data_IF_305919552323
#
_entry.id   IF_305919552323
#
_cell.length_a   1.000
_cell.length_b   1.000
_cell.length_c   1.000
_cell.angle_alpha   90.00
_cell.angle_beta   90.00
_cell.angle_gamma   90.00
#
_symmetry.space_group_name_H-M   'P 1'
#
loop_
_entity.id
_entity.type
_entity.pdbx_description
1 polymer ?
#
# COMPACT_ATOMS: atom_id res chain seq x y z
N UNK A 1 13.94 -25.99 -28.81
CA UNK A 1 12.87 -24.46 -28.50
C UNK A 1 12.26 -24.44 -27.21
N UNK A 2 11.93 -25.75 -27.14
CA UNK A 2 10.79 -25.64 -25.74
C UNK A 2 11.52 -25.04 -24.48
N UNK A 3 12.60 -25.48 -24.20
CA UNK A 3 13.70 -24.75 -23.07
C UNK A 3 14.26 -23.20 -23.14
N UNK A 4 14.42 -23.28 -24.33
CA UNK A 4 14.93 -21.59 -24.40
C UNK A 4 13.48 -20.29 -24.29
N UNK A 5 12.59 -21.04 -24.60
CA UNK A 5 10.76 -20.70 -24.50
C UNK A 5 10.33 -20.39 -23.12
N UNK A 6 10.74 -21.15 -22.13
CA UNK A 6 10.80 -21.43 -20.83
C UNK A 6 11.81 -20.51 -20.12
N UNK A 7 12.78 -20.48 -20.35
CA UNK A 7 14.14 -20.05 -19.88
C UNK A 7 13.61 -17.83 -19.91
N UNK A 8 12.87 -17.55 -21.50
CA UNK A 8 12.90 -16.23 -21.40
C UNK A 8 11.38 -15.85 -20.75
N UNK A 9 10.30 -16.94 -20.53
CA UNK A 9 9.47 -16.52 -19.55
C UNK A 9 10.01 -15.97 -18.28
N UNK A 10 10.50 -16.85 -17.71
CA UNK A 10 10.96 -17.07 -16.02
C UNK A 10 11.94 -16.18 -15.97
N UNK A 11 12.67 -15.31 -16.58
CA UNK A 11 13.78 -14.04 -17.23
C UNK A 11 12.37 -12.80 -17.09
N UNK A 12 11.27 -13.07 -18.03
CA UNK A 12 11.05 -11.62 -18.08
C UNK A 12 9.68 -11.27 -17.13
N UNK A 13 9.37 -12.97 -16.49
CA UNK A 13 8.37 -12.64 -15.08
C UNK A 13 9.21 -12.25 -13.70
N UNK A 14 10.26 -12.57 -13.66
CA UNK A 14 11.25 -12.00 -12.70
C UNK A 14 11.38 -10.24 -12.78
N UNK A 15 11.94 -10.03 -13.75
CA UNK A 15 12.20 -8.68 -14.06
C UNK A 15 11.05 -7.65 -14.06
N UNK A 16 10.10 -8.31 -14.51
CA UNK A 16 8.44 -7.54 -14.02
C UNK A 16 8.25 -7.33 -12.70
N UNK A 17 8.41 -8.67 -11.88
CA UNK A 17 8.25 -8.77 -10.49
C UNK A 17 9.19 -7.54 -9.65
N UNK A 18 10.51 -7.44 -10.08
CA UNK A 18 11.32 -6.32 -9.42
C UNK A 18 10.73 -4.76 -10.12
N UNK A 19 10.30 -4.61 -11.23
CA UNK A 19 9.63 -3.21 -11.94
C UNK A 19 8.42 -2.96 -10.60
N UNK A 20 7.60 -3.82 -10.71
CA UNK A 20 6.33 -3.52 -9.93
C UNK A 20 6.95 -3.49 -8.29
N UNK A 21 7.93 -3.95 -7.44
CA UNK A 21 8.08 -3.46 -6.53
C UNK A 21 8.66 -2.52 -6.15
N UNK A 22 9.70 -1.78 -6.63
CA UNK A 22 10.38 -0.39 -6.92
C UNK A 22 9.52 0.76 -7.66
N UNK A 23 8.61 0.38 -8.65
CA UNK A 23 6.97 1.16 -8.39
C UNK A 23 6.55 1.25 -7.21
N UNK A 24 6.00 0.12 -6.74
CA UNK A 24 5.17 0.29 -5.14
C UNK A 24 6.17 1.02 -4.05
N UNK A 25 7.28 0.68 -4.30
CA UNK A 25 8.00 1.45 -2.94
C UNK A 25 8.27 3.10 -3.44
N UNK A 26 8.07 3.69 -4.45
CA UNK A 26 8.28 4.92 -4.73
C UNK A 26 7.20 5.60 -4.48
N UNK A 27 5.75 4.42 -4.82
CA UNK A 27 4.41 4.96 -4.84
C UNK A 27 4.34 5.46 -3.16
N UNK A 28 4.91 4.18 -2.40
CA UNK A 28 4.85 4.51 -0.72
C UNK A 28 5.62 5.36 -0.71
N UNK A 29 6.52 5.76 -0.84
CA UNK A 29 7.18 7.28 -0.34
C UNK A 29 6.35 8.46 -0.82
N UNK A 30 5.62 8.43 -1.99
CA UNK A 30 5.30 9.13 -2.47
C UNK A 30 3.35 9.59 -2.11
N UNK A 31 3.25 8.55 -1.11
CA UNK A 31 2.19 8.37 0.11
C UNK A 31 2.25 9.39 1.23
N UNK A 32 3.16 8.69 1.96
CA UNK A 32 4.17 9.44 3.02
C UNK A 32 4.44 10.90 3.00
N UNK A 33 5.24 11.41 2.04
CA UNK A 33 5.32 12.78 1.38
C UNK A 33 3.75 13.91 1.52
N UNK A 34 3.29 13.09 0.82
CA UNK A 34 1.74 14.03 0.12
C UNK A 34 1.08 13.68 1.53
N UNK A 35 0.87 12.71 2.39
CA UNK A 35 0.21 12.52 3.77
C UNK A 35 0.79 13.85 4.79
N UNK A 36 2.23 13.81 4.95
CA UNK A 36 2.83 15.00 5.64
C UNK A 36 2.44 16.07 5.60
N UNK A 37 2.83 16.22 3.98
CA UNK A 37 2.69 17.76 3.51
C UNK A 37 1.05 18.23 4.14
N UNK A 38 0.09 17.09 3.25
CA UNK A 38 -1.33 17.38 3.66
C UNK A 38 -1.77 17.60 5.56
N UNK A 39 -0.72 16.99 6.12
CA UNK A 39 -0.97 17.03 7.97
C UNK A 39 -0.32 18.51 8.36
N UNK A 40 0.66 19.10 7.48
CA UNK A 40 0.72 20.05 7.88
C UNK A 40 -0.02 21.60 7.93
N UNK A 41 -0.81 21.18 6.83
CA UNK A 41 -1.48 22.22 6.25
C UNK A 41 -2.81 22.13 6.90
N UNK A 42 -3.14 20.92 7.35
CA UNK A 42 -4.70 20.95 8.29
C UNK A 42 -4.56 20.98 9.29
N UNK A 43 -5.61 20.20 9.90
CA UNK A 43 -5.82 20.49 11.14
C UNK A 43 -5.28 19.40 12.06
N UNK A 44 -4.02 18.89 11.40
CA UNK A 44 -3.69 17.31 11.97
C UNK A 44 -4.75 16.27 12.89
N UNK A 45 -5.76 16.11 12.31
CA UNK A 45 -6.56 15.67 12.57
C UNK A 45 -6.25 14.08 12.56
N UNK A 46 -7.03 13.30 13.56
CA UNK A 46 -6.65 11.71 13.23
C UNK A 46 -6.83 10.91 11.93
N UNK A 47 -7.63 11.73 11.07
CA UNK A 47 -7.71 11.07 9.58
C UNK A 47 -6.08 10.57 8.90
N UNK A 48 -5.13 11.44 9.57
CA UNK A 48 -3.89 11.05 8.92
C UNK A 48 -3.07 9.86 9.74
N UNK A 49 -3.35 10.08 10.76
CA UNK A 49 -2.40 8.70 11.62
C UNK A 49 -3.39 7.45 10.94
N UNK A 50 -4.61 7.25 10.82
CA UNK A 50 -5.10 6.66 9.49
C UNK A 50 -4.74 6.26 8.67
N UNK A 51 -4.49 7.18 7.91
CA UNK A 51 -3.67 7.26 6.62
C UNK A 51 -2.72 6.63 6.43
N UNK A 52 -1.66 7.14 7.51
CA UNK A 52 0.08 6.37 7.74
C UNK A 52 -0.33 4.99 7.89
N UNK A 53 -0.95 4.59 8.89
CA UNK A 53 -1.06 3.05 9.66
C UNK A 53 -1.58 2.46 8.10
N UNK A 54 -2.68 2.97 7.14
CA UNK A 54 -3.60 1.90 6.13
C UNK A 54 -1.97 1.55 5.02
N UNK A 55 -1.18 2.71 5.05
CA UNK A 55 -0.07 2.58 3.90
C UNK A 55 0.77 1.81 4.46
N UNK A 56 1.41 1.87 5.88
CA UNK A 56 2.26 0.83 6.86
C UNK A 56 1.39 -0.47 6.95
N UNK A 57 0.43 -0.93 6.62
CA UNK A 57 -0.44 -2.09 6.34
C UNK A 57 -0.21 -2.75 5.66
N UNK A 58 -0.24 -1.83 4.23
CA UNK A 58 -0.19 -2.37 2.67
C UNK A 58 1.25 -2.63 2.56
N UNK A 59 2.00 -1.66 2.69
CA UNK A 59 3.49 -1.82 2.74
C UNK A 59 4.23 -3.72 2.91
N UNK A 60 3.30 -3.91 4.25
CA UNK A 60 3.46 -4.62 5.18
C UNK A 60 3.46 -5.85 4.45
N UNK A 61 2.35 -5.86 3.80
CA UNK A 61 1.69 -6.98 2.70
C UNK A 61 2.58 -7.30 1.86
N UNK A 62 2.93 -5.95 1.26
CA UNK A 62 4.21 -6.38 0.60
C UNK A 62 5.68 -6.79 0.94
N UNK A 63 5.89 -6.66 1.94
CA UNK A 63 7.37 -6.92 2.92
C UNK A 63 7.22 -8.42 3.16
N UNK A 64 6.22 -9.11 3.41
CA UNK A 64 5.87 -10.56 3.48
C UNK A 64 6.09 -11.23 2.21
N UNK A 65 5.88 -10.64 1.07
CA UNK A 65 6.36 -11.22 -0.27
C UNK A 65 7.79 -10.98 -0.57
N UNK A 66 8.47 -10.39 -0.44
CA UNK A 66 9.83 -9.87 -0.26
C UNK A 66 10.62 -10.74 0.63
N UNK A 67 10.42 -10.89 1.51
CA UNK A 67 11.32 -11.61 2.59
C UNK A 67 10.97 -13.46 2.39
N UNK A 68 9.77 -13.39 1.72
CA UNK A 68 9.47 -15.03 1.59
C UNK A 68 9.05 -15.41 0.55
N UNK A 69 10.33 -15.27 -0.52
CA UNK A 69 10.02 -15.33 -1.79
C UNK A 69 9.63 -16.52 -2.52
N UNK A 70 10.16 -17.63 -1.73
CA UNK A 70 9.60 -19.28 -2.01
C UNK A 70 8.08 -19.45 -0.96
N UNK A 71 6.87 -19.49 -2.20
CA UNK A 71 5.79 -20.35 -2.07
C UNK A 71 4.66 -19.51 -1.16
N UNK A 72 3.84 -18.91 -2.05
CA UNK A 72 2.76 -18.61 -1.40
C UNK A 72 2.16 -19.85 -1.18
N UNK A 73 2.17 -21.10 -1.93
CA UNK A 73 2.13 -22.44 -1.36
C UNK A 73 2.28 -23.13 -0.13
N UNK A 74 3.54 -22.73 -0.08
CA UNK A 74 4.82 -23.34 1.49
C UNK A 74 4.02 -22.69 2.40
N UNK A 75 3.60 -21.67 2.50
CA UNK A 75 3.43 -20.75 4.06
C UNK A 75 2.15 -20.39 4.12
N UNK A 76 1.32 -21.17 4.17
CA UNK A 76 -0.17 -20.66 3.80
C UNK A 76 -0.49 -19.42 5.32
N UNK A 77 0.34 -19.35 6.02
CA UNK A 77 0.12 -18.25 7.17
C UNK A 77 0.18 -16.88 6.60
N UNK A 78 1.67 -16.77 6.17
CA UNK A 78 2.28 -15.68 5.28
C UNK A 78 1.02 -15.19 4.53
N UNK A 79 0.59 -15.80 3.62
CA UNK A 79 -0.76 -15.62 2.72
C UNK A 79 -1.65 -14.89 3.39
N UNK A 80 -2.06 -15.50 4.13
CA UNK A 80 -3.03 -15.08 5.83
C UNK A 80 -2.93 -13.58 5.98
N UNK A 81 -1.42 -13.37 6.48
CA UNK A 81 -1.09 -11.74 7.37
C UNK A 81 -1.01 -11.02 6.48
N UNK A 82 -0.16 -11.13 5.12
CA UNK A 82 -0.56 -10.60 4.05
C UNK A 82 -2.26 -10.04 3.16
N UNK A 83 -2.91 -11.33 3.10
CA UNK A 83 -4.54 -10.44 3.30
C UNK A 83 -5.15 -9.67 4.47
N UNK A 84 -4.85 -10.25 5.61
CA UNK A 84 -5.29 -9.54 6.66
C UNK A 84 -4.68 -8.01 6.66
N UNK A 85 -3.41 -7.77 6.35
CA UNK A 85 -2.81 -6.44 6.20
C UNK A 85 -3.10 -5.68 5.49
N UNK A 86 -3.92 -6.00 3.91
CA UNK A 86 -4.29 -5.45 2.59
C UNK A 86 -5.81 -5.35 3.59
N UNK A 87 -6.43 -6.04 4.32
CA UNK A 87 -8.03 -5.84 4.61
C UNK A 87 -8.15 -4.64 5.61
N UNK A 88 -6.80 -4.78 6.74
CA UNK A 88 -6.78 -3.73 7.39
C UNK A 88 -6.23 -2.26 6.90
N UNK A 89 -5.91 -2.44 5.86
CA UNK A 89 -5.16 -1.35 5.42
C UNK A 89 -6.05 -0.61 4.33
N UNK A 90 -7.47 -1.41 3.49
CA UNK A 90 -7.90 -0.77 3.20
C UNK A 90 -9.23 -0.40 3.89
N UNK A 91 -9.33 -1.07 5.23
CA UNK A 91 -10.23 -0.42 6.18
C UNK A 91 -9.87 1.33 6.98
N UNK A 92 -8.42 1.04 7.14
CA UNK A 92 -8.12 2.10 7.40
C UNK A 92 -8.23 3.39 6.13
N UNK A 93 -7.71 3.04 5.31
CA UNK A 93 -7.83 3.93 4.40
C UNK A 93 -9.39 4.47 3.71
N UNK A 94 -9.96 3.70 4.12
CA UNK A 94 -11.51 4.01 3.97
C UNK A 94 -11.63 5.48 5.10
N UNK A 95 -11.24 5.28 6.28
CA UNK A 95 -11.67 5.94 7.75
C UNK A 95 -11.21 7.24 7.28
N UNK A 96 -9.61 7.14 6.92
CA UNK A 96 -9.34 8.28 6.09
C UNK A 96 -9.49 8.96 5.67
N UNK A 97 -9.95 8.82 4.16
CA UNK A 97 -11.09 9.33 3.11
C UNK A 97 -12.21 9.95 3.39
N UNK A 98 -12.90 8.83 4.38
CA UNK A 98 -14.25 9.93 5.02
C UNK A 98 -14.13 10.90 6.25
N UNK A 99 -12.86 10.74 6.83
CA UNK A 99 -12.41 12.01 8.14
C UNK A 99 -12.05 13.05 7.00
N UNK A 100 -10.99 12.73 5.93
CA UNK A 100 -10.96 14.24 4.78
C UNK A 100 -12.03 14.64 4.28
N UNK A 101 -12.97 13.66 3.79
CA UNK A 101 -14.63 14.51 3.61
C UNK A 101 -15.23 15.13 4.50
N UNK A 102 -15.01 14.44 5.46
CA UNK A 102 -16.02 15.35 6.71
C UNK A 102 -15.24 16.50 7.09
N UNK A 103 -14.02 16.84 6.82
CA UNK A 103 -13.19 18.06 7.19
C UNK A 103 -13.52 19.07 6.37
N UNK A 104 -13.13 18.39 4.88
CA UNK A 104 -13.21 19.23 3.75
C UNK A 104 -14.95 19.75 3.82
N UNK A 105 -16.30 19.16 4.00
CA UNK A 105 -17.24 19.79 3.82
C UNK A 105 -17.38 20.25 5.05
N UNK A 106 -17.05 20.26 6.19
CA UNK A 106 -17.10 21.36 7.79
C UNK A 106 -16.26 22.55 7.10
N UNK A 107 -15.31 22.44 6.56
CA UNK A 107 -14.68 24.02 6.10
C UNK A 107 -15.37 24.85 4.88
N UNK A 108 -16.01 24.28 3.75
CA UNK A 108 -16.75 24.72 2.67
C UNK A 108 -18.35 25.29 3.49
N UNK A 109 -18.81 24.31 4.37
CA UNK A 109 -19.69 25.31 5.59
C UNK A 109 -19.32 26.52 5.82
N UNK A 110 -18.31 26.40 7.03
CA UNK A 110 -17.95 28.17 7.00
C UNK A 110 -17.21 29.25 5.93
N UNK A 111 -17.14 28.80 4.95
CA UNK A 111 -16.75 29.62 3.63
C UNK A 111 -17.91 30.36 2.87
N UNK A 112 -18.75 29.39 2.67
CA UNK A 112 -20.16 29.66 1.95
C UNK A 112 -20.85 30.51 2.99
#
# INVERSE_FOLDING_TARGET
MAEQFMMLFWILGSVLHIIVHIIAGISFLGVIYFAYLLYKETDKGWYWISLFLSALSFASAEWFTIIFPMGRRDFPISQTLSDLANISGAILFAVSCYGLYKTMHYIRKRVE
#
